data_IF_523314904893
#
_entry.id   IF_523314904893
#
_cell.length_a   1.000
_cell.length_b   1.000
_cell.length_c   1.000
_cell.angle_alpha   90.00
_cell.angle_beta   90.00
_cell.angle_gamma   90.00
#
_symmetry.space_group_name_H-M   'P 1'
#
loop_
_entity.id
_entity.type
_entity.pdbx_description
1 polymer ?
#
# COMPACT_ATOMS: atom_id res chain seq x y z
N UNK A 1 17.72 17.66 -2.87
CA UNK A 1 18.34 16.59 -3.60
C UNK A 1 18.37 15.25 -2.92
N UNK A 2 18.33 15.38 -1.05
CA UNK A 2 18.15 13.45 -1.10
C UNK A 2 16.56 13.36 -1.04
N UNK A 3 15.37 14.15 -1.56
CA UNK A 3 14.31 13.02 -1.31
C UNK A 3 13.80 12.55 -2.60
N UNK A 4 14.24 13.22 -3.77
CA UNK A 4 14.45 12.13 -5.32
C UNK A 4 14.98 10.89 -4.84
N UNK A 5 16.46 10.84 -3.94
CA UNK A 5 17.20 9.51 -4.13
C UNK A 5 16.49 8.65 -3.27
N UNK A 6 15.77 9.32 -2.40
CA UNK A 6 14.85 8.38 -1.42
C UNK A 6 13.69 7.50 -2.01
N UNK A 7 12.97 8.13 -2.41
CA UNK A 7 12.45 8.11 -3.26
C UNK A 7 12.60 6.41 -4.43
N UNK A 8 13.55 6.82 -4.73
CA UNK A 8 14.12 6.27 -5.68
C UNK A 8 14.75 4.68 -5.28
N UNK A 9 15.18 5.07 -3.97
CA UNK A 9 15.62 4.02 -3.48
C UNK A 9 14.42 2.86 -3.27
N UNK A 10 13.27 3.20 -2.51
CA UNK A 10 11.59 2.73 -2.45
C UNK A 10 11.49 1.99 -3.70
N UNK A 11 11.55 2.86 -4.76
CA UNK A 11 11.26 1.83 -6.56
C UNK A 11 12.37 1.14 -6.49
N UNK A 12 13.46 1.40 -6.36
CA UNK A 12 14.57 0.03 -6.54
C UNK A 12 14.17 -1.07 -5.83
N UNK A 13 13.70 -1.09 -4.44
CA UNK A 13 13.30 -1.87 -3.55
C UNK A 13 11.87 -2.71 -4.21
N UNK A 14 10.94 -2.44 -4.63
CA UNK A 14 10.02 -2.38 -5.27
C UNK A 14 10.35 -3.47 -6.31
N UNK A 15 10.85 -2.99 -7.31
CA UNK A 15 11.39 -3.68 -8.67
C UNK A 15 11.75 -5.15 -7.70
N UNK A 16 12.69 -5.56 -6.71
CA UNK A 16 13.06 -6.54 -6.88
C UNK A 16 12.59 -7.81 -6.54
N UNK A 17 11.17 -7.58 -5.93
CA UNK A 17 9.75 -8.12 -5.66
C UNK A 17 9.02 -8.48 -6.67
N UNK A 18 8.43 -9.72 -6.52
CA UNK A 18 7.43 -9.96 -7.43
C UNK A 18 6.32 -9.31 -7.36
N UNK A 19 6.05 -8.80 -8.66
CA UNK A 19 4.77 -8.25 -9.51
C UNK A 19 3.81 -9.29 -9.98
N UNK A 20 3.23 -9.31 -9.50
CA UNK A 20 2.03 -10.23 -10.04
C UNK A 20 1.20 -9.42 -10.84
N UNK A 21 0.81 -8.15 -10.47
CA UNK A 21 -0.08 -7.18 -11.46
C UNK A 21 0.33 -7.62 -12.87
N UNK A 22 2.00 -7.73 -13.41
CA UNK A 22 2.27 -7.80 -14.41
C UNK A 22 2.80 -8.63 -14.64
N UNK A 23 2.76 -9.97 -14.01
CA UNK A 23 2.97 -11.18 -14.51
C UNK A 23 2.17 -12.21 -14.36
N UNK A 24 0.64 -11.46 -14.04
CA UNK A 24 -0.28 -12.51 -13.90
C UNK A 24 -0.06 -12.90 -12.41
N UNK A 25 -1.73 -13.82 -12.12
CA UNK A 25 -1.61 -14.44 -10.97
C UNK A 25 -1.49 -16.03 -11.52
N UNK A 26 -0.74 -16.75 -11.01
CA UNK A 26 -0.48 -18.17 -11.41
C UNK A 26 -1.79 -18.80 -11.11
N UNK A 27 -1.68 -19.79 -12.15
CA UNK A 27 -3.11 -21.16 -12.25
C UNK A 27 -2.84 -21.75 -10.89
N UNK A 28 -3.55 -22.00 -10.10
CA UNK A 28 -4.01 -22.68 -8.90
C UNK A 28 -3.49 -21.61 -7.36
N UNK A 29 -3.50 -20.42 -7.66
CA UNK A 29 -2.93 -19.21 -6.91
C UNK A 29 -4.30 -19.56 -5.16
N UNK A 30 -5.29 -20.37 -5.60
CA UNK A 30 -6.21 -20.21 -4.41
C UNK A 30 -6.17 -21.24 -3.13
N UNK A 31 -5.91 -20.15 -2.02
CA UNK A 31 -5.85 -21.26 -0.97
C UNK A 31 -5.50 -22.47 -0.64
N UNK A 32 -4.82 -23.43 -0.76
CA UNK A 32 -4.40 -24.70 -0.61
C UNK A 32 -2.96 -25.27 -0.90
N UNK A 33 -2.40 -23.61 -1.15
CA UNK A 33 -0.92 -24.40 -1.55
C UNK A 33 0.10 -23.25 -0.26
N UNK A 34 1.16 -24.32 -0.33
CA UNK A 34 2.29 -23.34 0.68
C UNK A 34 2.99 -22.03 0.25
N UNK A 35 2.61 -21.69 -0.85
CA UNK A 35 2.99 -20.36 -2.09
C UNK A 35 1.68 -19.92 -2.85
N UNK A 36 0.40 -20.63 -2.26
CA UNK A 36 -0.93 -19.72 -2.69
C UNK A 36 -0.55 -18.47 -2.15
N UNK A 37 -2.49 -17.80 -2.83
CA UNK A 37 -2.43 -16.06 -2.56
C UNK A 37 -3.30 -16.56 -0.79
N UNK A 38 -2.70 -16.87 -0.40
CA UNK A 38 -3.30 -16.76 1.33
C UNK A 38 -3.06 -15.15 1.71
N UNK A 39 -3.40 -14.69 2.52
CA UNK A 39 -3.59 -13.67 3.96
C UNK A 39 -1.99 -13.83 4.76
N UNK A 40 -1.70 -15.01 4.88
CA UNK A 40 -0.50 -15.10 6.04
C UNK A 40 0.74 -14.48 6.08
N UNK A 41 1.06 -14.09 5.01
CA UNK A 41 2.60 -13.63 4.71
C UNK A 41 2.31 -12.13 4.45
N UNK A 42 0.78 -11.70 4.14
CA UNK A 42 0.45 -10.09 4.28
C UNK A 42 0.24 -10.20 5.85
N UNK A 43 -0.37 -10.59 6.61
CA UNK A 43 -0.76 -10.67 7.83
C UNK A 43 0.34 -10.42 8.83
N UNK A 44 1.82 -11.32 8.72
CA UNK A 44 2.92 -11.43 9.47
C UNK A 44 3.65 -10.24 9.16
N UNK A 45 3.48 -9.86 7.68
CA UNK A 45 4.28 -8.25 7.48
C UNK A 45 3.69 -6.99 8.63
N UNK A 46 2.32 -6.85 8.48
CA UNK A 46 1.86 -6.03 9.08
C UNK A 46 2.27 -6.19 10.42
N UNK A 47 1.85 -7.30 11.03
CA UNK A 47 2.28 -7.86 12.17
C UNK A 47 3.61 -7.05 12.87
N UNK A 48 4.69 -7.49 12.26
CA UNK A 48 6.19 -6.54 12.28
C UNK A 48 6.32 -5.42 11.81
N UNK A 49 5.61 -4.72 11.82
CA UNK A 49 5.17 -2.95 11.17
C UNK A 49 3.82 -2.46 12.24
N UNK A 50 3.54 -3.51 13.67
CA UNK A 50 2.92 -2.54 14.33
C UNK A 50 1.30 -3.20 14.05
N UNK A 51 0.80 -2.99 13.30
CA UNK A 51 -0.33 -3.51 12.95
C UNK A 51 -1.19 -2.70 12.41
N UNK A 52 -0.59 -1.38 11.29
CA UNK A 52 -0.84 -0.39 10.91
C UNK A 52 -2.58 0.15 10.30
N UNK A 53 -2.84 -1.12 9.79
CA UNK A 53 -3.98 -1.45 9.51
C UNK A 53 -5.53 -1.09 10.22
N UNK A 54 -5.00 -1.47 12.04
CA UNK A 54 -5.83 -1.17 12.82
C UNK A 54 -6.06 0.45 13.79
N UNK A 55 -5.32 1.14 12.93
CA UNK A 55 -5.06 2.86 13.76
C UNK A 55 -6.00 3.46 12.86
N UNK A 56 -7.26 3.17 11.78
CA UNK A 56 -7.98 4.18 11.29
C UNK A 56 -9.29 3.32 10.49
N UNK A 57 -9.95 4.09 10.66
CA UNK A 57 -11.66 2.77 9.69
C UNK A 57 -11.15 2.78 8.65
N UNK A 58 -11.80 2.08 7.80
CA UNK A 58 -11.91 1.71 6.38
C UNK A 58 -13.39 1.32 5.81
N UNK A 59 -12.88 1.85 4.19
CA UNK A 59 -14.22 1.08 4.25
C UNK A 59 -13.46 0.62 2.27
N UNK A 60 -13.71 -0.62 2.19
CA UNK A 60 -13.32 -1.35 1.53
C UNK A 60 -13.94 -1.68 -0.20
N UNK A 61 -13.33 -1.44 -1.20
CA UNK A 61 -14.28 -1.69 -2.28
C UNK A 61 -13.96 -2.45 -3.44
N UNK A 62 -13.90 -3.77 -3.38
CA UNK A 62 -13.94 -4.95 -4.39
C UNK A 62 -14.94 -5.00 -5.88
N UNK A 63 -14.49 -5.28 -6.76
CA UNK A 63 -15.23 -5.39 -7.82
C UNK A 63 -14.57 -5.76 -9.00
N UNK A 64 -15.12 -5.49 -10.16
CA UNK A 64 -14.60 -6.32 -11.69
C UNK A 64 -14.34 -5.14 -12.38
N UNK A 65 -15.25 -4.33 -12.23
CA UNK A 65 -15.28 -2.95 -12.60
C UNK A 65 -15.81 -1.53 -11.83
N UNK A 66 -15.92 -0.27 -12.11
CA UNK A 66 -15.77 1.18 -11.36
C UNK A 66 -15.32 0.89 -9.79
N UNK A 67 -14.41 0.33 -9.61
CA UNK A 67 -13.49 0.65 -8.04
C UNK A 67 -13.11 1.83 -8.13
N UNK A 68 -12.01 2.13 -8.92
CA UNK A 68 -11.18 3.20 -9.01
C UNK A 68 -12.03 4.61 -9.12
N UNK A 69 -13.20 4.40 -9.90
CA UNK A 69 -14.11 5.82 -9.96
C UNK A 69 -15.11 5.73 -8.39
N UNK A 70 -15.58 4.70 -7.82
CA UNK A 70 -16.21 4.62 -6.65
C UNK A 70 -15.12 5.00 -5.66
N UNK A 71 -13.69 4.71 -5.45
CA UNK A 71 -13.02 4.91 -4.48
C UNK A 71 -12.50 6.67 -4.59
N UNK A 72 -12.45 7.07 -5.95
CA UNK A 72 -11.94 8.42 -6.09
C UNK A 72 -13.12 9.50 -5.58
N UNK A 73 -14.59 9.15 -6.17
CA UNK A 73 -16.02 9.40 -5.84
C UNK A 73 -15.83 10.15 -4.26
N UNK A 74 -15.98 8.98 -3.17
CA UNK A 74 -16.20 8.35 -2.18
C UNK A 74 -15.25 8.87 -1.43
N UNK A 75 -13.84 8.90 -1.78
CA UNK A 75 -12.85 9.84 -0.86
C UNK A 75 -12.99 11.06 -1.12
N UNK A 76 -13.80 12.01 -2.34
CA UNK A 76 -14.14 13.04 -2.57
C UNK A 76 -15.17 13.82 -1.70
N UNK A 77 -16.38 13.07 -1.24
CA UNK A 77 -17.25 13.24 -0.80
C UNK A 77 -16.92 13.42 0.69
N UNK A 78 -16.12 12.03 1.02
CA UNK A 78 -15.87 12.43 2.89
C UNK A 78 -14.76 13.62 3.05
N UNK A 79 -13.61 14.08 2.23
CA UNK A 79 -12.67 15.05 2.37
C UNK A 79 -13.70 16.71 2.54
N UNK A 80 -14.71 16.04 1.63
CA UNK A 80 -15.89 17.41 1.13
C UNK A 80 -16.47 17.68 2.59
N UNK A 81 -16.95 17.22 3.38
CA UNK A 81 -17.88 17.07 4.65
C UNK A 81 -16.44 16.69 5.64
N UNK A 82 -14.90 17.17 5.65
CA UNK A 82 -13.75 17.83 6.60
C UNK A 82 -13.33 16.77 7.32
N UNK A 83 -13.64 15.57 6.64
CA UNK A 83 -12.75 13.92 6.85
C UNK A 83 -11.33 14.56 6.21
N UNK A 84 -9.96 13.85 7.30
CA UNK A 84 -8.60 13.45 6.59
C UNK A 84 -8.70 11.98 6.43
N UNK A 85 -8.83 11.73 4.44
CA UNK A 85 -9.29 10.27 4.32
C UNK A 85 -7.32 10.09 3.17
N UNK A 86 -7.45 8.35 3.70
CA UNK A 86 -6.67 8.03 3.03
C UNK A 86 -7.66 7.25 1.74
N UNK A 87 -6.65 6.99 0.48
CA UNK A 87 -7.28 6.52 -0.57
C UNK A 87 -6.17 5.73 -0.99
N UNK A 88 -6.46 4.32 -1.20
CA UNK A 88 -5.79 3.56 -2.01
C UNK A 88 -5.93 2.99 -3.87
N UNK A 89 -5.84 2.87 -4.23
CA UNK A 89 -5.93 2.16 -5.13
C UNK A 89 -5.10 1.72 -6.54
N UNK A 90 -4.99 1.04 -7.13
CA UNK A 90 -4.64 0.14 -8.44
C UNK A 90 -4.91 0.29 -9.92
N UNK A 91 -4.23 0.52 -10.86
CA UNK A 91 -3.14 0.55 -10.96
C UNK A 91 -2.71 1.93 -10.92
N UNK A 92 -1.72 2.88 -10.88
CA UNK A 92 -1.03 3.90 -11.21
C UNK A 92 -1.01 4.30 -12.43
N UNK A 93 -1.83 5.73 -13.05
CA UNK A 93 -1.51 6.21 -14.31
C UNK A 93 -0.27 6.76 -14.94
N UNK A 94 0.54 7.59 -13.12
CA UNK A 94 1.76 8.31 -13.80
C UNK A 94 3.31 8.19 -12.95
N UNK A 95 2.38 7.99 -11.99
CA UNK A 95 3.46 7.78 -10.55
C UNK A 95 3.35 6.83 -9.57
N UNK A 96 3.79 5.93 -9.34
CA UNK A 96 3.53 5.05 -7.55
C UNK A 96 2.71 5.23 -6.82
N UNK A 97 2.80 6.72 -6.80
CA UNK A 97 2.39 8.06 -5.45
C UNK A 97 1.19 7.97 -5.33
N UNK A 98 0.50 8.05 -7.34
CA UNK A 98 -0.88 8.26 -7.51
C UNK A 98 -1.59 7.17 -6.69
N UNK A 99 -1.40 6.24 -6.64
CA UNK A 99 -1.92 4.85 -6.32
C UNK A 99 -2.62 5.19 -4.15
N UNK A 100 -1.55 6.16 -3.65
CA UNK A 100 -1.57 6.48 -2.32
C UNK A 100 -1.97 8.09 -2.24
N UNK A 101 -3.29 8.67 -2.15
CA UNK A 101 -4.07 9.91 -1.54
C UNK A 101 -4.08 9.93 -0.06
N UNK A 102 -3.79 11.41 0.31
CA UNK A 102 -4.41 11.80 1.59
C UNK A 102 -4.53 13.00 2.50
N UNK A 103 -4.49 12.90 3.84
CA UNK A 103 -5.32 14.12 4.19
C UNK A 103 -6.40 14.74 3.25
N UNK A 104 -7.05 16.14 3.71
CA UNK A 104 -8.26 16.86 3.35
C UNK A 104 -7.98 17.83 1.81
N UNK A 105 -7.20 17.37 1.03
CA UNK A 105 -6.76 17.74 -0.27
C UNK A 105 -7.28 16.62 -1.04
N UNK A 106 -6.44 15.72 -0.44
CA UNK A 106 -6.28 13.92 -1.32
C UNK A 106 -5.62 14.30 -2.64
N UNK A 107 -4.32 14.55 -2.06
CA UNK A 107 -2.78 14.88 -3.03
C UNK A 107 -2.32 13.58 -2.89
N UNK A 108 -1.84 13.26 -3.94
CA UNK A 108 -0.87 12.29 -3.86
C UNK A 108 0.05 11.88 -3.10
N UNK A 109 0.80 10.99 -2.10
CA UNK A 109 1.86 11.11 -1.36
C UNK A 109 2.87 12.20 -1.60
N UNK A 110 3.87 12.88 -1.18
CA UNK A 110 4.85 13.49 -1.33
C UNK A 110 6.07 12.43 -1.31
N UNK A 111 6.96 12.65 -2.41
CA UNK A 111 8.03 11.85 -2.36
C UNK A 111 8.77 11.63 -1.68
N UNK A 112 8.81 13.00 -0.49
CA UNK A 112 9.76 12.94 0.90
C UNK A 112 8.78 11.97 1.64
N UNK A 113 7.81 12.42 2.07
CA UNK A 113 6.52 11.30 2.77
C UNK A 113 6.88 9.98 2.46
N UNK A 114 7.02 9.77 1.45
CA UNK A 114 6.99 8.21 1.31
C UNK A 114 8.61 7.67 1.16
N UNK A 115 9.17 8.61 0.83
CA UNK A 115 10.53 8.16 0.85
C UNK A 115 11.05 7.60 2.08
N UNK A 116 10.89 8.90 3.73
CA UNK A 116 11.08 8.86 4.81
C UNK A 116 10.60 8.23 5.46
N UNK A 117 9.39 7.61 5.15
CA UNK A 117 8.43 6.68 5.77
C UNK A 117 9.25 5.12 5.06
N UNK A 118 9.55 4.65 3.82
CA UNK A 118 10.00 3.36 3.39
C UNK A 118 11.59 3.25 4.01
N UNK A 119 12.17 4.41 4.85
CA UNK A 119 13.74 4.22 5.39
C UNK A 119 12.74 3.89 6.83
N UNK A 120 12.23 4.62 7.48
CA UNK A 120 11.40 4.32 8.71
C UNK A 120 11.78 2.61 9.08
N UNK A 121 10.39 2.51 8.11
CA UNK A 121 10.69 0.83 7.97
C UNK A 121 11.16 -0.68 7.56
N UNK A 122 12.60 0.04 6.70
CA UNK A 122 13.29 -0.56 5.80
C UNK A 122 13.83 -1.93 6.33
N UNK A 123 14.39 -1.77 7.62
CA UNK A 123 15.26 -2.70 8.34
C UNK A 123 13.70 -4.14 8.77
N UNK A 124 12.91 -3.91 8.65
CA UNK A 124 11.75 -4.10 9.48
C UNK A 124 11.41 -5.07 8.02
N UNK A 125 11.33 -4.31 7.10
CA UNK A 125 10.85 -4.99 5.47
C UNK A 125 12.26 -5.84 5.18
N UNK A 126 13.27 -6.24 5.38
CA UNK A 126 14.10 -6.68 5.19
C UNK A 126 14.70 -7.61 5.94
N UNK A 127 14.34 -7.65 7.23
CA UNK A 127 13.76 -8.59 7.80
C UNK A 127 12.57 -9.80 7.06
N UNK A 128 11.13 -9.23 7.36
CA UNK A 128 10.42 -9.99 7.19
C UNK A 128 10.26 -10.55 5.34
N UNK A 129 11.20 -9.91 4.51
CA UNK A 129 11.60 -10.62 3.68
C UNK A 129 12.14 -11.60 3.81
N UNK A 130 13.29 -11.48 4.37
CA UNK A 130 14.02 -12.91 4.62
C UNK A 130 13.13 -14.12 5.30
N UNK A 131 12.69 -13.90 6.33
CA UNK A 131 11.85 -14.73 7.07
C UNK A 131 10.44 -15.20 5.85
N UNK A 132 10.19 -14.38 4.88
CA UNK A 132 9.22 -15.37 4.22
C UNK A 132 10.34 -15.50 3.24
N UNK A 133 11.16 -15.94 2.87
CA UNK A 133 12.25 -17.09 2.19
C UNK A 133 12.50 -15.78 0.50
N UNK A 134 12.09 -14.99 0.73
CA UNK A 134 12.39 -13.68 -0.13
C UNK A 134 10.84 -13.84 -1.02
N UNK A 135 9.83 -14.29 -0.55
CA UNK A 135 8.48 -14.17 -1.57
C UNK A 135 7.54 -13.37 -0.98
N UNK A 136 7.77 -12.05 -0.20
CA UNK A 136 7.08 -10.70 -0.18
C UNK A 136 7.13 -10.37 -1.32
N UNK A 137 5.85 -10.32 -2.18
CA UNK A 137 5.19 -9.03 -3.36
C UNK A 137 5.16 -7.42 -3.32
N UNK A 138 5.70 -7.31 -4.08
CA UNK A 138 4.99 -6.20 -4.84
C UNK A 138 3.92 -5.07 -4.09
N UNK A 139 2.92 -6.25 -4.04
CA UNK A 139 1.42 -5.39 -3.72
C UNK A 139 1.61 -5.64 -2.49
N UNK A 140 1.85 -6.54 -1.42
CA UNK A 140 2.07 -6.55 0.03
C UNK A 140 3.25 -5.55 0.27
N UNK A 141 3.94 -5.43 0.21
CA UNK A 141 4.51 -4.51 0.43
C UNK A 141 4.44 -3.11 0.16
N UNK A 142 3.91 -2.41 -1.08
CA UNK A 142 3.30 -1.38 -1.44
C UNK A 142 2.04 -1.27 -0.50
N UNK A 143 1.00 -2.52 -0.28
CA UNK A 143 -0.32 -1.86 0.75
C UNK A 143 0.33 -1.81 2.02
N UNK A 144 1.53 -2.60 3.09
CA UNK A 144 1.82 -2.28 4.08
C UNK A 144 2.22 -0.84 3.90
N UNK A 145 3.08 -0.11 2.94
CA UNK A 145 3.56 1.11 3.10
C UNK A 145 2.42 2.13 3.15
N UNK A 146 1.59 2.21 2.20
CA UNK A 146 -0.03 2.85 2.50
C UNK A 146 -0.95 2.67 3.91
N UNK A 147 -0.54 1.59 4.31
CA UNK A 147 -1.36 1.86 5.49
C UNK A 147 -0.75 1.95 6.68
N UNK A 148 0.83 1.60 6.75
CA UNK A 148 1.45 2.61 7.43
C UNK A 148 1.56 4.15 7.70
N UNK A 149 1.51 4.96 6.06
CA UNK A 149 1.88 6.21 5.94
C UNK A 149 0.23 6.89 6.51
N UNK A 150 -0.63 6.14 6.10
CA UNK A 150 -2.68 6.80 6.44
C UNK A 150 -2.57 6.70 8.13
N UNK A 151 -1.59 5.59 8.78
CA UNK A 151 -1.74 5.50 9.95
C UNK A 151 -0.56 6.55 10.75
N UNK A 152 0.50 7.21 10.16
CA UNK A 152 1.11 8.06 10.51
C UNK A 152 0.68 9.62 10.80
N UNK A 153 0.14 9.83 9.35
CA UNK A 153 -0.76 10.57 9.20
C UNK A 153 -2.28 10.78 9.82
N UNK A 154 -2.37 10.03 10.82
CA UNK A 154 -3.72 9.72 11.14
C UNK A 154 -5.34 9.85 10.67
N UNK A 155 -5.59 9.85 9.96
CA UNK A 155 -6.28 9.60 9.00
C UNK A 155 -7.74 8.94 9.75
N UNK A 156 -8.65 10.00 9.28
CA UNK A 156 -10.19 9.42 10.23
C UNK A 156 -10.71 8.23 9.46
N UNK A 157 -10.34 7.98 7.97
CA UNK A 157 -10.76 6.74 7.32
C UNK A 157 -9.68 6.78 6.15
N UNK A 158 -9.56 5.32 5.75
CA UNK A 158 -8.97 5.04 4.44
C UNK A 158 -10.41 4.38 3.39
N UNK A 159 -9.85 4.59 2.45
CA UNK A 159 -10.84 4.06 1.17
C UNK A 159 -9.61 2.97 1.13
N UNK A 160 -10.29 1.70 0.65
CA UNK A 160 -9.42 0.73 -0.15
C UNK A 160 -9.95 0.33 -1.25
N UNK A 161 -9.13 -0.02 -2.40
CA UNK A 161 -9.39 -0.45 -3.29
C UNK A 161 -8.73 -2.08 -3.23
#
# INVERSE_FOLDING_TARGET
ASEGEDLNEFMKYLHKLKNHEKTGVPKGAGTDTEHGFDLGRMRRLLYSLGNPQTKFKSIHIAGTKGKGSTAAFLSSILRAEGYSVGCYTSPHIRTIRDRMTLGTTGEPVSAKALGSYFFKIKNRLDASLESEGGHLTHFEVLTAVAFGLFAEEKVDLAVIE
#
